data_IF_312996111006
#
_entry.id   IF_312996111006
#
_cell.length_a   1.000
_cell.length_b   1.000
_cell.length_c   1.000
_cell.angle_alpha   90.00
_cell.angle_beta   90.00
_cell.angle_gamma   90.00
#
_symmetry.space_group_name_H-M   'P 1'
#
loop_
_entity.id
_entity.type
_entity.pdbx_description
1 polymer ?
#
# COMPACT_ATOMS: atom_id res chain seq x y z
N UNK A 1 4.04 15.11 13.18
CA UNK A 1 4.71 14.84 11.60
C UNK A 1 4.42 16.09 10.42
N UNK A 2 5.34 16.67 9.73
CA UNK A 2 5.46 17.79 8.62
C UNK A 2 4.39 16.80 7.67
N UNK A 3 3.84 17.47 7.09
CA UNK A 3 3.47 17.11 5.59
C UNK A 3 4.54 16.70 4.65
N UNK A 4 5.21 17.56 4.73
CA UNK A 4 6.61 17.19 3.72
C UNK A 4 7.15 15.70 3.89
N UNK A 5 7.03 15.14 4.75
CA UNK A 5 7.58 13.66 4.99
C UNK A 5 6.38 12.90 3.67
N UNK A 6 5.08 13.04 4.53
CA UNK A 6 3.68 12.43 3.52
C UNK A 6 4.20 12.35 2.37
N UNK A 7 4.02 13.38 2.01
CA UNK A 7 3.99 14.18 0.75
C UNK A 7 5.48 13.33 -0.18
N UNK A 8 6.76 13.65 0.52
CA UNK A 8 7.87 13.86 -0.24
C UNK A 8 8.03 12.49 -1.08
N UNK A 9 8.21 12.48 -2.47
CA UNK A 9 8.44 11.75 -3.63
C UNK A 9 9.57 10.47 -3.12
N UNK A 10 9.31 9.17 -3.84
CA UNK A 10 9.94 8.21 -3.45
C UNK A 10 11.55 8.42 -3.88
N UNK A 11 12.05 9.28 -4.93
CA UNK A 11 13.31 9.93 -5.33
C UNK A 11 13.43 10.62 -3.94
N UNK A 12 12.69 12.13 -3.84
CA UNK A 12 13.32 12.61 -2.14
C UNK A 12 13.37 11.66 -1.17
N UNK A 13 12.75 10.63 -0.73
CA UNK A 13 13.07 10.16 0.64
C UNK A 13 14.32 9.27 -0.27
N UNK A 14 14.64 8.54 -1.11
CA UNK A 14 15.95 7.44 -1.43
C UNK A 14 17.02 8.33 -1.52
N UNK A 15 17.36 9.69 -1.82
CA UNK A 15 17.95 10.91 -1.75
C UNK A 15 18.49 11.24 -0.57
N UNK A 16 17.34 10.74 0.67
CA UNK A 16 17.81 12.14 1.87
C UNK A 16 18.32 10.86 2.59
N UNK A 17 17.44 9.36 2.50
CA UNK A 17 18.01 7.95 2.99
C UNK A 17 19.52 7.83 3.14
N UNK A 18 20.08 8.46 1.48
CA UNK A 18 21.35 8.29 1.43
C UNK A 18 22.03 9.13 1.84
N UNK A 19 21.32 10.61 2.19
CA UNK A 19 22.31 11.71 2.61
C UNK A 19 22.01 11.61 4.17
N UNK A 20 21.75 10.42 4.65
CA UNK A 20 21.24 10.53 5.89
C UNK A 20 20.52 11.41 6.51
N UNK A 21 19.75 12.51 5.90
CA UNK A 21 19.25 13.39 5.72
C UNK A 21 17.63 12.74 6.93
N UNK A 22 17.62 11.75 6.63
CA UNK A 22 16.38 11.07 7.44
C UNK A 22 16.70 9.52 7.41
N UNK A 23 15.79 8.66 8.22
CA UNK A 23 16.58 7.44 8.30
C UNK A 23 14.70 6.41 7.81
N UNK A 24 14.80 5.62 7.21
CA UNK A 24 13.76 4.65 6.75
C UNK A 24 13.05 4.52 8.13
N UNK A 25 13.31 3.99 9.52
CA UNK A 25 12.73 3.89 10.61
C UNK A 25 11.66 4.89 11.23
N UNK A 26 12.19 6.17 10.84
CA UNK A 26 11.47 7.57 10.95
C UNK A 26 10.59 8.03 10.60
N UNK A 27 10.89 7.10 9.18
CA UNK A 27 9.53 7.80 7.78
C UNK A 27 8.66 6.60 8.42
N UNK A 28 8.73 5.48 8.74
CA UNK A 28 8.17 4.07 8.78
C UNK A 28 7.08 4.14 10.31
N UNK A 29 7.87 5.27 11.11
CA UNK A 29 7.15 5.96 12.72
C UNK A 29 6.11 6.89 12.42
N UNK A 30 6.47 7.61 11.59
CA UNK A 30 5.74 8.49 11.32
C UNK A 30 4.89 8.51 10.81
N UNK A 31 4.94 7.45 9.30
CA UNK A 31 3.49 7.10 8.88
C UNK A 31 2.33 5.79 9.37
N UNK A 32 3.26 5.17 10.15
CA UNK A 32 2.55 4.43 11.11
C UNK A 32 1.57 5.29 12.17
N UNK A 33 1.96 6.40 12.89
CA UNK A 33 1.13 7.39 13.60
C UNK A 33 0.51 8.08 13.09
N UNK A 34 0.46 8.73 11.69
CA UNK A 34 -0.23 9.50 10.60
C UNK A 34 -1.68 8.21 10.25
N UNK A 35 -1.20 6.94 10.41
CA UNK A 35 -2.09 5.94 9.84
C UNK A 35 -3.12 5.76 10.89
N UNK A 36 -2.52 5.77 12.02
CA UNK A 36 -3.55 5.99 13.56
C UNK A 36 -4.13 6.96 13.46
N UNK A 37 -4.28 8.27 13.23
CA UNK A 37 -4.79 9.43 13.47
C UNK A 37 -5.71 9.66 12.46
N UNK A 38 -5.69 9.43 10.65
CA UNK A 38 -6.23 9.73 9.65
C UNK A 38 -7.10 8.14 8.99
N UNK A 39 -6.97 7.19 9.49
CA UNK A 39 -7.28 5.84 8.59
C UNK A 39 -8.57 5.36 9.51
N UNK A 40 -8.50 5.73 10.50
CA UNK A 40 -10.02 5.72 11.21
C UNK A 40 -11.30 6.40 10.31
N UNK A 41 -11.10 7.40 9.60
CA UNK A 41 -11.89 7.90 8.90
C UNK A 41 -11.59 7.56 7.19
N UNK A 42 -10.85 7.32 7.14
CA UNK A 42 -10.35 7.22 5.67
C UNK A 42 -11.06 5.40 5.11
N UNK A 43 -10.41 4.63 5.94
CA UNK A 43 -10.65 2.81 6.26
C UNK A 43 -10.27 2.22 4.89
N UNK A 44 -8.81 3.09 4.51
CA UNK A 44 -7.98 2.95 3.21
C UNK A 44 -7.44 1.74 3.52
N UNK A 45 -6.78 1.22 4.86
CA UNK A 45 -6.18 0.24 4.87
C UNK A 45 -7.57 -0.97 5.54
N UNK A 46 -7.16 -2.66 5.17
CA UNK A 46 -7.98 -3.45 6.14
C UNK A 46 -7.29 -4.22 6.91
N UNK A 47 -6.06 -4.45 6.74
CA UNK A 47 -4.19 -4.95 7.24
C UNK A 47 -3.31 -4.36 7.67
N UNK A 48 -3.13 -3.72 9.04
CA UNK A 48 -1.85 -2.89 9.58
C UNK A 48 -1.08 -3.76 9.55
N UNK A 49 0.47 -3.61 8.92
CA UNK A 49 1.75 -4.83 9.73
C UNK A 49 2.78 -3.51 10.02
N UNK A 50 2.35 -3.26 11.67
CA UNK A 50 3.33 -2.23 12.44
C UNK A 50 4.84 -2.97 12.61
N UNK A 51 4.40 -4.10 13.16
CA UNK A 51 5.78 -4.92 13.99
C UNK A 51 6.66 -4.84 12.72
N UNK A 52 6.11 -5.86 11.85
CA UNK A 52 6.77 -5.98 10.20
C UNK A 52 7.22 -4.39 9.40
N UNK A 53 6.59 -3.45 9.47
CA UNK A 53 7.06 -2.32 8.72
C UNK A 53 8.42 -2.38 9.58
N UNK A 54 8.29 -1.75 11.02
CA UNK A 54 9.55 -1.63 11.60
C UNK A 54 10.59 -2.67 11.34
N UNK A 55 10.64 -3.48 11.04
CA UNK A 55 11.88 -4.54 10.89
C UNK A 55 11.86 -4.40 9.62
N UNK A 56 11.58 -4.27 9.16
CA UNK A 56 11.84 -4.03 7.56
C UNK A 56 12.65 -2.78 7.41
N UNK A 57 11.89 -1.61 7.75
CA UNK A 57 12.64 -0.38 7.89
C UNK A 57 14.37 -0.26 8.87
N UNK A 58 14.44 -1.15 9.79
CA UNK A 58 15.84 -1.58 10.20
C UNK A 58 17.18 -2.05 9.50
N UNK A 59 15.66 -2.96 8.86
CA UNK A 59 16.55 -3.83 8.06
C UNK A 59 17.55 -3.33 6.48
N UNK A 60 16.70 -2.12 5.95
CA UNK A 60 16.83 -1.26 4.98
C UNK A 60 17.71 -0.46 5.61
N UNK A 61 17.48 -0.01 7.24
CA UNK A 61 18.80 1.37 7.21
C UNK A 61 19.57 0.63 7.89
N UNK A 62 19.82 -0.70 7.91
CA UNK A 62 21.35 -1.03 8.12
C UNK A 62 21.71 -1.58 6.55
N UNK A 63 21.17 -1.87 5.68
CA UNK A 63 21.90 -2.09 4.61
C UNK A 63 22.15 -0.83 3.71
N UNK A 64 21.37 -0.05 3.97
CA UNK A 64 22.04 1.41 3.39
C UNK A 64 23.21 1.83 4.13
N UNK A 65 23.44 2.01 5.70
CA UNK A 65 24.99 1.76 6.43
C UNK A 65 25.57 1.19 5.66
N UNK A 66 25.51 -0.40 4.80
CA UNK A 66 26.63 -0.95 4.22
C UNK A 66 26.92 -0.48 3.01
N UNK A 67 26.03 0.40 2.34
CA UNK A 67 26.18 1.10 1.09
C UNK A 67 25.47 0.39 -0.20
N UNK A 68 24.35 0.30 0.59
CA UNK A 68 23.30 -0.77 -0.60
C UNK A 68 22.42 0.21 -1.54
N UNK A 69 22.75 0.24 -2.53
CA UNK A 69 21.78 1.66 -3.54
C UNK A 69 20.81 0.93 -4.41
N UNK A 70 20.11 0.21 -3.88
CA UNK A 70 18.50 0.07 -4.34
C UNK A 70 18.13 0.51 -4.38
N UNK A 71 17.17 1.26 -5.25
CA UNK A 71 16.40 2.40 -5.77
C UNK A 71 15.40 2.67 -4.87
N UNK A 72 14.09 1.44 -3.93
CA UNK A 72 13.29 1.49 -3.61
C UNK A 72 13.95 1.07 -1.84
N UNK A 73 14.74 1.10 -1.51
CA UNK A 73 15.47 0.36 -0.45
C UNK A 73 14.84 1.26 0.67
N UNK A 74 14.03 0.87 1.85
CA UNK A 74 13.16 1.63 2.86
C UNK A 74 12.04 2.27 2.20
N UNK A 75 11.33 2.25 1.08
CA UNK A 75 10.25 2.88 0.67
C UNK A 75 9.07 2.43 1.40
N UNK A 76 8.21 3.17 2.09
CA UNK A 76 7.53 2.19 2.67
C UNK A 76 5.97 2.51 1.55
N UNK A 77 5.32 1.31 1.53
CA UNK A 77 4.54 0.91 0.38
C UNK A 77 3.44 0.04 1.04
N UNK A 78 2.48 -0.32 0.38
CA UNK A 78 1.19 -1.18 0.71
C UNK A 78 0.44 -1.55 -0.16
N UNK A 79 0.08 -3.15 -0.33
CA UNK A 79 -0.39 -3.62 -1.17
C UNK A 79 -1.60 -3.84 -1.16
N UNK A 80 -2.76 -3.30 -2.04
CA UNK A 80 -4.03 -3.96 -2.53
C UNK A 80 -4.21 -5.61 -2.35
N UNK A 81 -5.60 -5.89 -1.18
CA UNK A 81 -6.08 -6.87 -0.52
C UNK A 81 -6.16 -8.13 -1.79
N UNK A 82 -5.73 -8.80 -3.08
CA UNK A 82 -5.56 -9.48 -3.59
C UNK A 82 -4.38 -10.00 -3.73
N UNK A 83 -3.26 -9.33 -3.33
CA UNK A 83 -1.97 -9.54 -3.82
C UNK A 83 -1.71 -10.42 -2.65
N UNK A 84 -1.51 -12.45 -2.90
CA UNK A 84 -1.30 -13.05 -1.57
C UNK A 84 0.31 -12.82 -1.21
N UNK A 85 0.11 -12.25 -0.01
CA UNK A 85 1.58 -12.17 0.99
C UNK A 85 1.52 -13.22 2.11
N UNK A 86 2.36 -13.83 2.13
CA UNK A 86 3.18 -14.80 2.85
C UNK A 86 2.95 -14.65 4.60
N UNK A 87 1.95 -15.52 5.38
CA UNK A 87 1.71 -15.10 6.53
C UNK A 87 1.07 -13.64 6.71
N UNK A 88 0.33 -12.85 6.10
CA UNK A 88 -0.23 -11.84 6.02
C UNK A 88 -1.76 -12.14 5.49
N UNK A 89 -2.83 -12.02 6.04
CA UNK A 89 -3.76 -12.26 5.95
C UNK A 89 -4.25 -10.91 4.76
N UNK A 90 -4.90 -11.84 3.73
CA UNK A 90 -5.16 -11.36 2.34
C UNK A 90 -6.94 -11.64 1.88
N UNK A 91 -8.05 -10.75 2.21
CA UNK A 91 -8.91 -10.74 2.27
C UNK A 91 -10.26 -10.76 0.75
N UNK A 92 -9.20 -10.64 -0.29
CA UNK A 92 -10.14 -10.08 -1.18
C UNK A 92 -11.40 -8.92 -0.94
N UNK A 93 -11.15 -8.08 0.16
CA UNK A 93 -12.16 -7.47 0.40
C UNK A 93 -13.50 -8.65 0.57
N UNK A 94 -13.63 -9.84 0.94
CA UNK A 94 -14.12 -10.51 0.56
C UNK A 94 -14.40 -11.37 2.36
N UNK A 95 -16.20 -11.12 2.75
CA UNK A 95 -16.20 -12.24 4.13
C UNK A 95 -15.61 -13.79 4.17
N UNK A 96 -15.41 -13.98 2.81
CA UNK A 96 -15.47 -15.41 2.64
C UNK A 96 -14.06 -15.97 2.64
N UNK A 97 -12.90 -14.70 2.30
CA UNK A 97 -11.65 -15.03 3.23
C UNK A 97 -11.38 -13.87 4.04
N UNK A 98 -11.94 -13.77 4.87
CA UNK A 98 -11.83 -12.96 6.44
C UNK A 98 -10.81 -13.12 6.85
N UNK A 99 -10.22 -14.35 7.15
CA UNK A 99 -9.70 -15.01 7.83
C UNK A 99 -8.47 -15.53 7.78
N UNK A 100 -8.19 -15.66 6.05
CA UNK A 100 -7.95 -16.64 5.33
C UNK A 100 -6.19 -15.75 5.34
N UNK A 101 -5.05 -16.63 5.61
CA UNK A 101 -3.73 -15.99 5.42
C UNK A 101 -2.48 -17.21 4.54
N UNK A 102 -2.18 -16.78 3.45
CA UNK A 102 -1.47 -17.30 1.75
C UNK A 102 -0.29 -17.86 2.80
N UNK A 103 0.08 -19.10 2.12
CA UNK A 103 1.39 -19.76 2.58
C UNK A 103 2.50 -18.84 1.40
N UNK A 104 2.16 -18.64 0.10
CA UNK A 104 2.92 -17.90 -0.57
C UNK A 104 2.96 -16.47 -0.77
N UNK A 105 4.11 -16.11 -1.00
CA UNK A 105 3.94 -14.68 -1.84
C UNK A 105 3.58 -14.28 -3.67
N UNK A 106 3.01 -13.53 -3.62
CA UNK A 106 2.52 -13.42 -5.07
C UNK A 106 4.10 -12.93 -5.53
N UNK A 107 3.98 -12.98 -7.03
CA UNK A 107 4.79 -12.17 -7.70
C UNK A 107 5.25 -11.30 -7.42
N UNK A 108 4.75 -9.92 -7.57
CA UNK A 108 4.70 -8.87 -7.74
C UNK A 108 5.06 -8.42 -5.99
N UNK A 109 4.59 -8.63 -4.95
CA UNK A 109 4.59 -8.91 -3.13
C UNK A 109 6.29 -8.95 -3.11
N UNK A 110 6.80 -10.40 -3.85
CA UNK A 110 8.08 -10.43 -3.58
C UNK A 110 8.88 -9.70 -4.15
N UNK A 111 8.95 -9.28 -5.63
CA UNK A 111 9.93 -8.58 -5.95
C UNK A 111 10.11 -6.85 -5.39
N UNK A 112 9.11 -6.78 -4.74
CA UNK A 112 9.11 -5.51 -4.08
C UNK A 112 9.47 -5.64 -2.58
N UNK A 113 9.39 -6.86 -2.17
CA UNK A 113 10.43 -7.23 -0.52
C UNK A 113 12.31 -7.03 -1.19
N UNK A 114 12.34 -7.83 -2.18
CA UNK A 114 13.77 -8.21 -2.76
C UNK A 114 14.04 -7.01 -3.01
N UNK A 115 13.22 -5.76 -3.60
CA UNK A 115 13.94 -4.25 -3.78
C UNK A 115 13.83 -3.46 -2.33
N UNK A 116 13.98 -3.95 -1.41
CA UNK A 116 14.20 -3.55 0.14
C UNK A 116 13.03 -2.48 0.39
N UNK A 117 11.63 -2.62 0.12
CA UNK A 117 10.35 -1.96 0.18
C UNK A 117 10.16 -2.18 1.72
N UNK A 118 9.65 -1.65 2.32
CA UNK A 118 9.10 -1.34 3.77
C UNK A 118 7.68 -1.43 3.62
N UNK A 119 6.97 -2.28 4.39
CA UNK A 119 5.81 -3.03 4.29
C UNK A 119 4.51 -2.33 5.32
N UNK A 120 3.72 -1.52 5.04
CA UNK A 120 3.50 -1.25 5.88
C UNK A 120 1.67 -2.02 5.93
N UNK A 121 1.05 -3.01 4.96
CA UNK A 121 0.37 -2.98 5.39
C UNK A 121 -0.74 -3.76 3.64
N UNK A 122 -2.13 -3.84 4.56
CA UNK A 122 -2.90 -4.55 2.96
C UNK A 122 -3.61 -3.31 3.20
N UNK A 123 -4.42 -2.92 1.45
CA UNK A 123 -5.10 -1.91 1.30
C UNK A 123 -6.67 -2.59 0.93
N UNK A 124 -7.82 -1.80 1.34
CA UNK A 124 -8.86 -2.77 1.12
C UNK A 124 -9.38 -2.19 -0.49
N UNK A 125 -9.86 -3.62 -1.28
CA UNK A 125 -10.18 -3.50 -1.97
C UNK A 125 -12.09 -3.58 -2.36
N UNK A 126 -12.60 -3.00 -3.50
CA UNK A 126 -13.81 -3.78 -3.56
C UNK A 126 -13.72 -5.39 -3.32
N UNK A 127 -14.54 -6.18 -3.26
CA UNK A 127 -14.71 -7.47 -2.75
C UNK A 127 -14.62 -8.52 -4.59
N UNK A 128 -13.60 -9.37 -4.13
CA UNK A 128 -12.82 -10.09 -5.43
C UNK A 128 -12.44 -8.98 -6.98
N UNK A 129 -11.93 -7.49 -6.12
CA UNK A 129 -11.68 -6.69 -7.47
C UNK A 129 -12.82 -6.18 -8.40
N UNK A 130 -14.28 -7.17 -8.03
CA UNK A 130 -15.08 -7.12 -8.95
C UNK A 130 -16.42 -5.97 -8.76
N UNK A 131 -16.64 -6.45 -7.33
CA UNK A 131 -18.01 -5.89 -6.60
C UNK A 131 -17.94 -4.34 -6.16
N UNK A 132 -18.54 -3.59 -5.02
CA UNK A 132 -18.74 -2.95 -4.42
C UNK A 132 -18.61 -3.16 -2.81
N UNK A 133 -17.90 -2.22 -2.56
CA UNK A 133 -17.84 -2.30 -0.56
C UNK A 133 -19.13 -1.34 -0.49
N UNK A 134 -20.04 -1.62 0.45
CA UNK A 134 -20.91 -0.83 1.36
C UNK A 134 -20.94 -1.16 2.84
N UNK A 135 -21.47 0.33 3.54
CA UNK A 135 -21.55 0.18 5.04
C UNK A 135 -22.51 -0.99 5.31
N UNK A 136 -22.07 -1.84 5.90
CA UNK A 136 -22.75 -2.99 6.49
C UNK A 136 -21.99 -4.55 6.10
N UNK A 137 -20.84 -4.33 5.40
CA UNK A 137 -20.02 -5.29 4.67
C UNK A 137 -19.29 -5.39 6.20
N UNK A 138 -18.89 -6.91 5.75
CA UNK A 138 -17.59 -7.30 7.17
C UNK A 138 -16.23 -6.30 7.16
N UNK A 139 -16.18 -5.72 6.00
CA UNK A 139 -15.41 -4.28 6.00
C UNK A 139 -15.56 -3.15 5.79
N UNK A 140 -15.52 -2.15 6.20
CA UNK A 140 -15.81 -1.11 5.73
C UNK A 140 -15.28 -0.32 4.35
N UNK A 141 -16.09 0.69 3.88
CA UNK A 141 -15.55 1.08 2.39
C UNK A 141 -14.66 2.16 2.84
N UNK A 142 -13.35 1.90 1.77
CA UNK A 142 -12.85 3.18 1.95
C UNK A 142 -13.22 4.72 1.34
N UNK A 143 -13.28 5.77 2.08
CA UNK A 143 -13.75 7.39 1.87
C UNK A 143 -12.43 8.00 1.12
N UNK A 144 -13.14 8.56 0.30
CA UNK A 144 -12.20 9.89 -0.92
C UNK A 144 -11.46 10.94 0.31
N UNK A 145 -10.47 10.86 0.43
CA UNK A 145 -9.56 11.84 0.73
C UNK A 145 -9.89 13.52 0.98
N UNK A 146 -10.09 13.77 -0.54
CA UNK A 146 -10.85 15.03 -0.93
C UNK A 146 -12.16 15.53 -0.15
N UNK A 147 -13.01 14.10 -0.59
CA UNK A 147 -14.30 14.42 0.50
C UNK A 147 -15.11 13.06 0.99
N UNK A 148 -15.14 12.59 1.96
CA UNK A 148 -15.05 11.54 2.81
C UNK A 148 -16.70 11.00 2.51
N UNK A 149 -17.61 12.00 2.37
CA UNK A 149 -19.08 11.72 1.67
C UNK A 149 -19.13 10.66 0.21
N UNK A 150 -17.62 11.08 -0.50
CA UNK A 150 -17.67 10.50 -2.03
C UNK A 150 -17.00 9.45 -2.11
N UNK A 151 -17.20 8.29 -2.79
CA UNK A 151 -15.95 7.14 -2.99
C UNK A 151 -14.42 7.47 -3.79
N UNK A 152 -13.61 6.50 -3.16
CA UNK A 152 -12.46 6.93 -3.65
C UNK A 152 -12.20 6.47 -5.04
N UNK A 153 -13.29 5.90 -6.06
CA UNK A 153 -13.14 4.96 -7.05
C UNK A 153 -13.11 3.53 -6.69
N UNK A 154 -13.01 2.56 -7.77
CA UNK A 154 -12.57 1.36 -7.19
C UNK A 154 -12.25 0.45 -8.62
N UNK A 155 -11.60 -1.29 -8.21
CA UNK A 155 -11.83 -1.67 -7.35
C UNK A 155 -10.72 -1.58 -5.77
N UNK A 156 -9.46 -0.45 -6.65
CA UNK A 156 -7.95 0.08 -5.85
C UNK A 156 -8.27 0.35 -5.05
N UNK A 157 -9.77 0.73 -4.35
CA UNK A 157 -10.44 1.69 -3.78
C UNK A 157 -9.19 2.09 -2.50
N UNK A 158 -8.39 1.67 -1.59
CA UNK A 158 -7.70 1.37 -0.33
C UNK A 158 -6.35 2.28 -1.05
N UNK A 159 -5.91 1.84 -2.51
CA UNK A 159 -4.52 2.17 -3.04
C UNK A 159 -4.45 3.44 -3.19
N UNK A 160 -6.07 4.03 -3.68
CA UNK A 160 -6.65 5.76 -4.40
C UNK A 160 -6.32 6.49 -3.06
N UNK A 161 -7.48 6.23 -1.64
CA UNK A 161 -7.41 6.63 -0.97
C UNK A 161 -6.00 6.48 -0.02
N UNK A 162 -4.99 5.98 -0.01
CA UNK A 162 -4.54 5.87 1.11
C UNK A 162 -2.94 6.52 0.34
N UNK A 163 -2.54 6.48 -0.84
CA UNK A 163 -1.96 7.49 -1.56
C UNK A 163 -2.04 8.70 -1.91
N UNK A 164 -3.51 9.35 -1.69
CA UNK A 164 -4.05 10.64 -1.81
C UNK A 164 -4.13 10.95 0.06
N UNK A 165 -3.81 10.69 0.58
CA UNK A 165 -4.13 10.91 1.57
C UNK A 165 -2.80 10.77 2.62
N UNK A 166 -1.47 10.65 1.90
CA UNK A 166 0.36 10.54 1.82
C UNK A 166 0.34 9.41 3.26
N UNK A 167 -0.50 8.42 3.45
CA UNK A 167 -0.31 7.35 4.26
C UNK A 167 0.64 6.65 3.52
N UNK A 168 1.15 6.88 2.74
CA UNK A 168 1.78 5.41 1.80
C UNK A 168 2.71 6.11 0.98
N UNK A 169 3.98 5.92 0.47
CA UNK A 169 4.98 6.47 -0.79
C UNK A 169 4.45 5.60 -2.22
N UNK A 170 4.08 4.56 -2.01
CA UNK A 170 3.35 3.57 -3.09
C UNK A 170 2.83 2.56 -2.91
N UNK A 171 1.88 2.32 -3.64
CA UNK A 171 0.80 0.94 -3.45
C UNK A 171 0.61 -0.15 -4.47
N UNK A 172 0.41 -0.80 -4.80
CA UNK A 172 -0.08 -2.02 -5.71
C UNK A 172 -1.13 -1.42 -5.95
N UNK A 173 -2.15 -2.01 -7.00
CA UNK A 173 -3.42 -2.07 -7.51
C UNK A 173 -3.42 -3.40 -8.74
N UNK A 174 -4.87 -3.24 -9.19
CA UNK A 174 -5.06 -4.38 -10.07
C UNK A 174 -6.06 -3.36 -11.31
N UNK A 175 -5.75 -3.85 -12.25
CA UNK A 175 -6.76 -2.81 -13.06
C UNK A 175 -7.18 -4.25 -14.76
N UNK A 176 -8.53 -4.60 -14.24
CA UNK A 176 -9.43 -5.32 -14.99
C UNK A 176 -10.20 -4.53 -16.34
N UNK A 177 -10.53 -3.58 -15.34
CA UNK A 177 -11.66 -2.72 -16.61
C UNK A 177 -11.38 -1.32 -16.32
N UNK A 178 -10.42 -0.97 -15.60
CA UNK A 178 -10.07 0.34 -14.50
C UNK A 178 -9.95 0.32 -13.97
N UNK A 179 -9.41 -0.34 -13.27
CA UNK A 179 -9.35 -0.40 -11.27
C UNK A 179 -8.32 0.11 -10.49
N UNK A 180 -7.36 0.29 -11.53
CA UNK A 180 -6.41 1.51 -10.99
C UNK A 180 -6.35 3.17 -11.68
N UNK A 181 -6.98 3.11 -12.78
CA UNK A 181 -7.14 4.20 -13.33
C UNK A 181 -8.43 4.99 -12.80
N UNK A 182 -9.04 4.20 -12.21
CA UNK A 182 -10.38 4.63 -12.29
C UNK A 182 -9.94 5.74 -10.63
N UNK A 183 -9.51 4.95 -9.67
CA UNK A 183 -9.20 5.38 -8.25
C UNK A 183 -8.15 6.64 -8.47
N UNK A 184 -7.02 6.62 -9.44
CA UNK A 184 -6.22 7.62 -9.53
C UNK A 184 -6.93 8.62 -10.15
N UNK A 185 -7.91 8.60 -10.78
CA UNK A 185 -8.70 9.91 -11.39
C UNK A 185 -9.72 10.53 -9.97
N UNK A 186 -9.89 9.75 -9.69
CA UNK A 186 -11.35 9.85 -8.18
C UNK A 186 -10.01 10.70 -6.94
N UNK A 187 -9.38 10.12 -6.78
CA UNK A 187 -8.12 10.55 -5.93
C UNK A 187 -7.07 11.65 -6.23
N UNK A 188 -6.82 12.08 -7.56
CA UNK A 188 -6.05 13.07 -7.98
C UNK A 188 -4.47 12.61 -7.67
N UNK A 189 -4.40 11.18 -8.10
CA UNK A 189 -3.31 10.70 -7.77
C UNK A 189 -2.61 9.94 -9.57
N UNK A 190 -1.47 9.74 -9.48
CA UNK A 190 -0.94 8.83 -10.71
C UNK A 190 -1.13 7.61 -10.16
N UNK A 191 -1.94 7.18 -10.93
CA UNK A 191 -1.79 5.26 -11.56
C UNK A 191 -1.43 4.98 -12.97
N UNK A 192 -0.65 4.06 -12.83
CA UNK A 192 -0.20 2.68 -13.94
C UNK A 192 -0.77 1.61 -14.22
N UNK A 193 -1.47 1.40 -15.40
CA UNK A 193 -1.60 -0.36 -15.94
C UNK A 193 -0.86 -0.38 -17.01
N UNK A 194 0.19 -1.37 -16.94
CA UNK A 194 0.98 -2.20 -17.64
C UNK A 194 0.23 -2.00 -18.54
N UNK A 195 1.18 -2.54 -19.85
CA UNK A 195 0.66 -3.40 -20.87
C UNK A 195 0.37 -4.98 -20.44
N UNK A 196 -1.01 -5.62 -20.65
CA UNK A 196 -0.55 -7.10 -20.18
C UNK A 196 0.49 -7.96 -20.62
N UNK A 197 0.19 -8.77 -19.37
CA UNK A 197 1.94 -10.23 -19.56
C UNK A 197 3.08 -9.40 -19.01
N UNK A 198 3.02 -7.68 -18.91
CA UNK A 198 4.16 -7.16 -17.82
C UNK A 198 4.86 -7.18 -16.93
N UNK A 199 3.60 -7.41 -16.01
CA UNK A 199 3.74 -7.97 -14.48
C UNK A 199 2.75 -9.25 -14.31
N UNK A 200 3.20 -9.88 -13.39
CA UNK A 200 3.22 -11.08 -13.20
C UNK A 200 1.80 -11.26 -12.36
N UNK A 201 0.85 -12.20 -12.87
CA UNK A 201 -0.64 -12.31 -12.04
C UNK A 201 -0.51 -13.22 -10.82
N UNK A 202 0.72 -14.44 -11.00
CA UNK A 202 0.75 -15.56 -9.68
C UNK A 202 0.54 -14.82 -8.53
N UNK A 203 0.03 -15.09 -7.69
CA UNK A 203 -0.47 -15.17 -6.23
C UNK A 203 -1.20 -13.90 -6.58
N UNK A 204 -1.99 -13.20 -7.35
CA UNK A 204 -2.82 -12.02 -7.08
C UNK A 204 -4.36 -13.17 -7.45
N UNK A 205 -5.38 -13.09 -6.45
CA UNK A 205 -6.68 -13.00 -6.84
C UNK A 205 -7.62 -12.33 -7.75
N UNK A 206 -7.76 -13.21 -8.70
CA UNK A 206 -8.67 -12.71 -9.90
C UNK A 206 -10.14 -13.44 -10.43
#
# INVERSE_FOLDING_TARGET
>A
MSDAIAYATIRELGARYRARQLSPVEVTRALLERIEKLDGALHAFITLTPERALADARAAEEALRQGDGRPLLGIPVAHKDIYCTRGIRTTGGSALYADWTPDTDATCVRRWQDAGTVLLGKLITHEFAFGLQFPGHRFQPARNPWNPAHIPGGSSSGSGAALAAGLVHGATGSDTGGSIRGPASFCGIVGLKPTYGRCSRAGVLS
#
